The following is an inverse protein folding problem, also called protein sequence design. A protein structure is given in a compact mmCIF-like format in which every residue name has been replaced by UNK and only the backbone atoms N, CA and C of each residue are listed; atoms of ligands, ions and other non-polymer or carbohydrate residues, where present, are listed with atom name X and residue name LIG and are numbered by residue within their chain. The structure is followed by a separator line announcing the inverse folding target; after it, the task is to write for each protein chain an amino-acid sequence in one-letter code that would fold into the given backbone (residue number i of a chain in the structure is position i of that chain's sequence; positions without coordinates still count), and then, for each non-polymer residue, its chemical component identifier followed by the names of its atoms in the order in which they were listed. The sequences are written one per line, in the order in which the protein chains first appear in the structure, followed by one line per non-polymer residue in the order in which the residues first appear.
data_IF_430649219804
#
_entry.id   IF_430649219804
#
_cell.length_a   1.000
_cell.length_b   1.000
_cell.length_c   1.000
_cell.angle_alpha   90.00
_cell.angle_beta   90.00
_cell.angle_gamma   90.00
#
_symmetry.space_group_name_H-M   'P 1'
#
loop_
_entity.id
_entity.type
_entity.pdbx_description
1 polymer ?
#
# COMPACT_ATOMS: atom_id res chain seq x y z
N UNK A 1 0.15 9.72 6.70
CA UNK A 1 -1.02 9.14 7.53
C UNK A 1 -1.49 7.81 8.49
N UNK A 2 -1.50 7.65 9.58
CA UNK A 2 -1.93 6.72 10.89
C UNK A 2 -2.86 5.90 10.78
N UNK A 3 -3.10 4.95 11.21
CA UNK A 3 -4.59 4.14 11.54
C UNK A 3 -4.54 4.53 12.40
N UNK A 4 -5.98 4.65 12.70
CA UNK A 4 -6.74 4.93 14.25
C UNK A 4 -6.54 3.66 15.05
N UNK A 5 -6.74 3.45 16.22
CA UNK A 5 -7.35 1.92 16.80
C UNK A 5 -8.52 1.70 16.64
N UNK A 6 -9.63 2.52 15.89
CA UNK A 6 -10.95 2.03 15.73
C UNK A 6 -10.39 0.99 14.20
N UNK A 7 -9.68 1.68 13.50
CA UNK A 7 -9.60 1.09 11.96
C UNK A 7 -8.32 0.07 12.27
N UNK A 8 -7.58 -0.07 13.08
CA UNK A 8 -6.79 -1.25 13.38
C UNK A 8 -7.75 -2.77 13.79
N UNK A 9 -8.71 -2.04 15.21
CA UNK A 9 -9.83 -3.20 15.65
C UNK A 9 -11.12 -3.70 14.23
N UNK A 10 -10.99 -2.54 13.27
CA UNK A 10 -11.66 -3.08 12.18
C UNK A 10 -10.82 -4.25 11.19
N UNK A 11 -9.31 -4.04 10.79
CA UNK A 11 -9.02 -4.75 10.27
C UNK A 11 -8.37 -6.50 11.00
N UNK A 12 -8.54 -6.45 12.46
CA UNK A 12 -8.43 -7.90 13.04
C UNK A 12 -9.39 -8.77 12.51
N UNK A 13 -10.80 -8.27 12.05
CA UNK A 13 -12.04 -8.83 10.79
C UNK A 13 -12.23 -8.98 9.89
N UNK A 14 -11.02 -8.37 9.24
CA UNK A 14 -11.08 -8.84 7.97
C UNK A 14 -9.66 -9.66 7.23
N UNK A 15 -10.16 -9.98 6.07
CA UNK A 15 -9.42 -11.83 5.61
C UNK A 15 -8.35 -11.14 4.68
N UNK A 16 -8.95 -9.81 4.05
CA UNK A 16 -7.45 -8.94 3.40
C UNK A 16 -7.64 -7.48 3.60
N UNK A 17 -6.30 -7.01 3.20
CA UNK A 17 -5.86 -5.50 2.98
C UNK A 17 -5.46 -5.40 1.53
N UNK A 18 -5.96 -4.44 0.99
CA UNK A 18 -5.51 -4.09 -0.60
C UNK A 18 -4.64 -2.61 -0.66
N UNK A 19 -3.80 -2.82 -0.67
CA UNK A 19 -2.95 -1.81 -1.15
C UNK A 19 -2.72 -1.31 -2.23
N UNK A 20 -2.54 -0.07 -2.30
CA UNK A 20 -2.09 0.60 -4.24
C UNK A 20 -1.63 1.30 -3.80
N UNK A 21 -0.27 1.12 -3.25
CA UNK A 21 1.24 1.55 -3.91
C UNK A 21 1.77 2.51 -3.20
N UNK A 22 0.97 3.85 -2.34
CA UNK A 22 1.80 5.03 -1.78
C UNK A 22 2.68 4.82 -1.05
N UNK A 23 3.88 5.35 -0.86
CA UNK A 23 4.92 5.44 -0.22
C UNK A 23 4.88 5.13 1.05
N UNK A 24 4.02 5.95 1.84
CA UNK A 24 3.53 5.75 3.15
C UNK A 24 2.85 4.33 3.58
N UNK A 25 2.70 3.57 2.69
CA UNK A 25 1.71 2.47 2.67
C UNK A 25 2.83 1.33 2.99
N UNK A 26 4.44 0.91 2.96
CA UNK A 26 5.59 0.67 3.23
C UNK A 26 5.48 0.53 4.31
N UNK A 27 5.68 1.56 5.27
CA UNK A 27 5.73 1.39 7.15
C UNK A 27 4.34 1.03 7.26
N UNK A 28 3.20 0.82 7.06
CA UNK A 28 1.75 0.83 7.39
C UNK A 28 1.91 -0.91 7.38
N UNK A 29 1.75 -1.81 6.17
CA UNK A 29 2.49 -2.92 6.06
C UNK A 29 2.72 -3.46 6.94
N UNK A 30 4.46 -2.84 7.04
CA UNK A 30 4.91 -3.63 8.24
C UNK A 30 4.25 -3.34 9.17
N UNK A 31 3.42 -2.50 9.72
CA UNK A 31 3.01 -2.46 11.25
C UNK A 31 1.89 -3.63 11.41
N UNK A 32 0.62 -3.55 10.35
CA UNK A 32 -0.26 -4.48 10.14
C UNK A 32 0.12 -6.07 10.06
N UNK A 33 1.11 -5.80 9.28
CA UNK A 33 1.54 -7.96 9.56
C UNK A 33 2.25 -7.85 10.53
N UNK A 34 2.78 -7.11 11.72
CA UNK A 34 3.36 -7.21 12.73
C UNK A 34 2.38 -7.55 13.51
N UNK A 35 0.89 -6.86 13.28
CA UNK A 35 0.44 -7.54 14.62
C UNK A 35 -0.89 -7.91 14.27
N UNK A 36 -0.84 -8.48 12.78
CA UNK A 36 -1.95 -9.40 12.64
C UNK A 36 -1.02 -10.74 11.01
N UNK A 37 -0.74 -10.99 11.33
CA UNK A 37 0.33 -12.12 10.89
C UNK A 37 -0.40 -13.12 9.87
N UNK A 38 -2.16 -13.30 10.04
CA UNK A 38 -2.73 -13.68 9.11
C UNK A 38 -3.67 -12.82 7.88
N UNK A 39 -3.63 -11.91 8.34
CA UNK A 39 -4.34 -11.23 7.41
C UNK A 39 -3.01 -11.20 5.72
N UNK A 40 -4.23 -11.09 4.92
CA UNK A 40 -3.30 -11.22 3.98
C UNK A 40 -3.35 -9.77 3.23
N UNK A 41 -2.27 -9.60 2.78
CA UNK A 41 -1.93 -8.21 2.20
C UNK A 41 -1.76 -8.41 0.69
N UNK A 42 -2.99 -7.91 0.01
CA UNK A 42 -2.49 -8.07 -1.45
C UNK A 42 -2.23 -6.59 -2.32
N UNK A 43 -1.10 -6.77 -3.11
CA UNK A 43 -1.05 -5.32 -3.78
C UNK A 43 -1.65 -5.48 -5.16
N UNK A 44 -2.50 -4.25 -5.46
CA UNK A 44 -3.19 -4.39 -6.37
C UNK A 44 -2.25 -3.64 -7.55
N UNK A 45 -1.52 -3.62 -7.75
CA UNK A 45 -0.42 -3.25 -8.44
C UNK A 45 0.22 -4.15 -9.39
N UNK A 46 0.27 -5.85 -9.28
CA UNK A 46 0.61 -6.95 -9.38
C UNK A 46 0.32 -6.77 -10.64
N UNK A 47 1.42 -7.06 -11.80
CA UNK A 47 0.96 -6.96 -13.56
C UNK A 47 0.97 -5.60 -13.86
N UNK A 48 1.05 -4.31 -13.48
CA UNK A 48 1.00 -3.21 -13.92
C UNK A 48 2.11 -2.63 -13.95
N UNK A 49 3.20 -2.65 -15.30
CA UNK A 49 4.29 -1.57 -15.19
C UNK A 49 4.12 -0.29 -14.61
N UNK A 50 4.44 0.59 -13.94
CA UNK A 50 5.15 1.38 -12.89
C UNK A 50 5.72 2.40 -13.61
N UNK A 51 5.24 3.47 -13.86
CA UNK A 51 6.15 4.38 -14.53
C UNK A 51 7.33 5.12 -13.46
N UNK A 52 8.53 5.50 -13.60
CA UNK A 52 9.07 6.58 -13.35
C UNK A 52 8.43 7.58 -12.87
N UNK A 53 8.68 8.51 -11.63
CA UNK A 53 8.71 10.20 -11.35
C UNK A 53 9.60 10.80 -12.62
N UNK A 54 9.42 11.54 -13.04
CA UNK A 54 10.44 12.70 -13.67
C UNK A 54 10.71 13.64 -12.40
N UNK A 55 11.47 13.49 -11.98
CA UNK A 55 12.45 14.89 -11.13
C UNK A 55 12.23 14.41 -9.34
N UNK A 56 12.78 13.27 -8.85
CA UNK A 56 13.33 13.54 -7.69
C UNK A 56 14.78 13.32 -7.95
N UNK A 57 15.87 13.91 -7.74
CA UNK A 57 17.12 13.20 -7.32
C UNK A 57 17.94 12.30 -6.48
N UNK A 58 16.86 11.92 -5.75
CA UNK A 58 16.75 10.99 -4.51
C UNK A 58 16.01 10.36 -3.77
N UNK A 59 15.07 9.54 -5.09
CA UNK A 59 14.22 8.64 -4.56
C UNK A 59 13.91 7.84 -5.86
N UNK A 60 14.09 6.48 -6.14
CA UNK A 60 13.96 6.08 -6.94
C UNK A 60 12.05 5.38 -6.66
N UNK A 61 11.65 6.49 -6.94
CA UNK A 61 10.34 6.21 -6.63
C UNK A 61 9.40 5.91 -7.70
N UNK A 62 8.34 5.08 -7.46
CA UNK A 62 7.39 4.54 -8.45
C UNK A 62 6.33 5.19 -9.09
N UNK A 63 5.81 6.06 -9.98
CA UNK A 63 4.57 7.09 -9.63
C UNK A 63 3.43 6.10 -9.15
N UNK A 64 2.24 6.31 -8.50
CA UNK A 64 1.73 5.55 -7.68
C UNK A 64 -0.13 5.75 -8.18
N UNK A 65 -0.05 6.67 -9.11
CA UNK A 65 -1.44 7.03 -9.76
C UNK A 65 -2.03 6.15 -10.60
N UNK A 66 -1.68 5.14 -10.59
CA UNK A 66 -2.26 3.68 -11.84
C UNK A 66 -3.84 3.78 -11.82
N UNK A 67 -4.25 4.34 -11.12
CA UNK A 67 -6.01 4.36 -11.39
C UNK A 67 -6.23 5.61 -12.29
N UNK A 68 -5.35 6.51 -12.56
CA UNK A 68 -6.01 7.49 -13.68
C UNK A 68 -5.66 7.42 -14.79
N UNK A 69 -4.91 5.84 -15.13
CA UNK A 69 -5.12 5.36 -16.23
C UNK A 69 -6.03 4.09 -16.62
N UNK A 70 -7.47 4.23 -17.11
CA UNK A 70 -8.15 3.00 -17.18
C UNK A 70 -7.61 1.74 -18.13
N UNK A 71 -6.62 1.98 -18.66
CA UNK A 71 -6.49 1.24 -19.35
C UNK A 71 -4.66 0.05 -19.41
#
# INVERSE_FOLDING_TARGET
FELTPQQMAKLTQADAYFRIGLPFEKRLVGKIQAALSDLRVVDTRQGIKLRTMEHEHHNDGSDPHIWLDPM
#
